data_IF_882718600724
#
_entry.id   IF_882718600724
#
_cell.length_a   1.000
_cell.length_b   1.000
_cell.length_c   1.000
_cell.angle_alpha   90.00
_cell.angle_beta   90.00
_cell.angle_gamma   90.00
#
_symmetry.space_group_name_H-M   'P 1'
#
loop_
_entity.id
_entity.type
_entity.pdbx_description
1 polymer ?
#
# COMPACT_ATOMS: atom_id res chain seq x y z
N UNK A 1 -33.70 -8.15 11.63
CA UNK A 1 -34.93 -8.13 12.27
C UNK A 1 -34.54 -9.68 12.88
N UNK A 2 -33.86 -10.55 13.24
CA UNK A 2 -33.69 -11.57 14.29
C UNK A 2 -33.11 -10.88 15.88
N UNK A 3 -32.16 -10.08 15.72
CA UNK A 3 -31.18 -9.63 16.30
C UNK A 3 -32.53 -8.46 17.83
N UNK A 4 -33.42 -8.03 17.12
CA UNK A 4 -34.66 -7.25 17.45
C UNK A 4 -35.36 -8.01 18.36
N UNK A 5 -35.81 -8.99 17.54
CA UNK A 5 -36.99 -10.02 18.56
C UNK A 5 -36.59 -10.70 19.75
N UNK A 6 -35.18 -10.85 19.60
CA UNK A 6 -34.60 -11.82 20.69
C UNK A 6 -34.45 -10.84 22.05
N UNK A 7 -33.86 -9.47 21.65
CA UNK A 7 -33.54 -8.76 22.72
C UNK A 7 -34.72 -8.31 23.01
N UNK A 8 -35.47 -7.68 22.56
CA UNK A 8 -36.94 -6.72 22.87
C UNK A 8 -38.46 -7.50 23.52
N UNK A 9 -38.85 -8.17 22.54
CA UNK A 9 -40.09 -9.33 23.03
C UNK A 9 -40.22 -10.60 23.78
N UNK A 10 -38.57 -11.34 23.72
CA UNK A 10 -38.37 -12.37 24.53
C UNK A 10 -38.89 -11.67 26.10
N UNK A 11 -38.24 -10.71 26.87
CA UNK A 11 -38.01 -10.30 27.85
C UNK A 11 -39.67 -9.66 28.56
N UNK A 12 -39.95 -9.29 27.67
CA UNK A 12 -41.56 -8.37 27.97
C UNK A 12 -42.51 -9.57 28.15
N UNK A 13 -42.79 -10.68 27.07
CA UNK A 13 -43.81 -11.74 27.10
C UNK A 13 -43.27 -12.30 28.56
N UNK A 14 -41.93 -12.99 29.13
CA UNK A 14 -42.05 -13.37 30.18
C UNK A 14 -42.05 -12.75 31.85
N UNK A 15 -41.87 -11.45 31.76
CA UNK A 15 -42.12 -10.26 33.04
C UNK A 15 -44.08 -10.27 33.35
N UNK A 16 -45.02 -10.65 31.99
CA UNK A 16 -45.94 -11.14 32.60
C UNK A 16 -46.75 -12.27 33.09
N UNK A 17 -45.63 -13.29 33.26
CA UNK A 17 -46.43 -14.40 33.28
C UNK A 17 -46.11 -14.68 34.31
N UNK A 18 -45.26 -14.03 35.74
CA UNK A 18 -45.23 -13.99 36.74
C UNK A 18 -46.03 -13.69 37.69
N UNK A 19 -46.65 -12.92 37.23
CA UNK A 19 -47.59 -12.28 38.75
C UNK A 19 -49.57 -12.10 38.47
N UNK A 20 -49.59 -14.07 37.74
CA UNK A 20 -50.75 -14.11 37.84
C UNK A 20 -50.79 -15.99 38.32
N UNK A 21 -50.65 -16.08 39.23
CA UNK A 21 -50.77 -17.66 39.46
C UNK A 21 -51.43 -18.15 40.79
N UNK A 22 -52.58 -17.53 41.24
CA UNK A 22 -53.98 -18.27 42.22
C UNK A 22 -54.88 -18.61 41.45
N UNK A 23 -55.03 -19.80 41.12
CA UNK A 23 -56.40 -20.69 40.88
C UNK A 23 -56.43 -20.51 39.34
N UNK A 24 -56.78 -21.50 39.28
CA UNK A 24 -57.64 -22.87 37.82
C UNK A 24 -56.84 -22.52 37.03
N UNK A 25 -55.67 -23.86 37.02
CA UNK A 25 -54.74 -24.02 36.10
C UNK A 25 -54.84 -25.19 34.79
N UNK A 26 -56.23 -25.39 34.77
CA UNK A 26 -56.69 -26.08 33.67
C UNK A 26 -56.58 -25.38 31.78
N UNK A 27 -57.51 -24.36 31.97
CA UNK A 27 -58.00 -23.89 31.22
C UNK A 27 -56.81 -22.97 30.30
N UNK A 28 -55.92 -22.24 30.94
CA UNK A 28 -54.84 -21.45 30.37
C UNK A 28 -53.70 -22.43 29.53
N UNK A 29 -53.27 -23.49 29.97
CA UNK A 29 -53.03 -24.48 29.31
C UNK A 29 -53.65 -24.62 27.37
N UNK A 30 -54.82 -24.75 27.48
CA UNK A 30 -55.32 -25.19 26.75
C UNK A 30 -55.52 -24.35 25.44
N UNK A 31 -56.06 -22.86 25.73
CA UNK A 31 -55.82 -21.81 24.95
C UNK A 31 -54.47 -21.50 24.74
N UNK A 32 -53.63 -21.79 25.57
CA UNK A 32 -51.79 -21.27 25.09
C UNK A 32 -51.24 -22.18 23.65
N UNK A 33 -51.81 -23.33 23.88
CA UNK A 33 -51.85 -24.57 22.91
C UNK A 33 -51.85 -24.33 21.32
N UNK A 34 -53.42 -23.39 21.67
CA UNK A 34 -54.21 -23.38 20.27
C UNK A 34 -53.69 -22.21 19.65
N UNK A 35 -53.29 -21.35 20.52
CA UNK A 35 -53.16 -19.64 20.34
C UNK A 35 -51.16 -20.01 19.57
N UNK A 36 -50.52 -21.07 19.56
CA UNK A 36 -49.25 -21.02 19.73
C UNK A 36 -49.25 -21.91 18.09
N UNK A 37 -50.43 -22.82 18.03
CA UNK A 37 -50.31 -23.47 17.15
C UNK A 37 -51.15 -23.08 15.72
N UNK A 38 -51.68 -21.67 16.10
CA UNK A 38 -52.38 -20.82 15.08
C UNK A 38 -50.63 -19.97 14.54
N UNK A 39 -51.09 -19.73 15.84
CA UNK A 39 -49.57 -18.49 15.11
C UNK A 39 -48.22 -19.06 14.59
N UNK A 40 -48.00 -20.41 14.79
CA UNK A 40 -47.00 -21.30 13.88
C UNK A 40 -47.61 -21.95 12.40
N UNK A 41 -48.69 -21.93 12.27
CA UNK A 41 -49.32 -22.05 11.50
C UNK A 41 -49.88 -20.90 10.21
N UNK A 42 -49.42 -19.72 10.96
CA UNK A 42 -49.63 -18.13 9.93
C UNK A 42 -47.92 -18.27 9.83
N UNK A 43 -46.96 -18.68 10.35
CA UNK A 43 -45.80 -18.46 10.42
C UNK A 43 -45.57 -19.38 9.17
N UNK A 44 -45.90 -20.56 9.03
CA UNK A 44 -45.67 -21.54 8.23
C UNK A 44 -46.32 -20.77 6.78
N UNK A 45 -47.35 -20.34 6.71
CA UNK A 45 -48.40 -20.01 5.87
C UNK A 45 -47.54 -18.68 5.22
N UNK A 46 -46.91 -17.60 5.73
CA UNK A 46 -46.04 -16.52 5.58
C UNK A 46 -44.38 -17.09 4.57
N UNK A 47 -44.10 -18.02 5.45
CA UNK A 47 -42.83 -18.86 4.68
C UNK A 47 -42.80 -19.24 3.23
N UNK A 48 -43.92 -20.32 3.24
CA UNK A 48 -44.65 -21.00 2.09
C UNK A 48 -44.85 -19.78 0.95
N UNK A 49 -45.36 -18.53 1.22
CA UNK A 49 -45.51 -17.51 0.19
C UNK A 49 -45.00 -16.65 0.12
N UNK A 50 -44.14 -16.26 0.91
CA UNK A 50 -42.33 -15.69 0.75
C UNK A 50 -41.59 -17.04 0.04
N UNK A 51 -41.95 -17.76 -0.11
CA UNK A 51 -40.70 -18.81 -0.80
C UNK A 51 -41.16 -19.18 -2.07
N UNK A 52 -43.18 -19.40 -2.27
CA UNK A 52 -43.47 -19.21 -3.52
C UNK A 52 -42.91 -17.81 -4.24
N UNK A 53 -43.45 -16.79 -3.82
CA UNK A 53 -42.80 -15.30 -4.21
C UNK A 53 -41.20 -15.27 -4.51
N UNK A 54 -40.50 -15.97 -3.96
CA UNK A 54 -39.07 -15.82 -4.59
C UNK A 54 -38.92 -16.69 -5.03
N UNK A 55 -39.44 -17.84 -5.69
CA UNK A 55 -39.57 -18.59 -6.73
C UNK A 55 -40.03 -18.13 -8.01
N UNK A 56 -41.20 -17.14 -8.08
CA UNK A 56 -42.13 -16.58 -8.86
C UNK A 56 -41.21 -15.05 -9.66
N UNK A 57 -40.52 -14.71 -8.75
CA UNK A 57 -39.41 -13.69 -8.99
C UNK A 57 -37.94 -14.12 -9.64
N UNK A 58 -37.56 -15.54 -9.97
CA UNK A 58 -36.41 -16.25 -10.33
C UNK A 58 -36.65 -16.39 -12.19
N UNK A 59 -37.55 -15.59 -12.45
CA UNK A 59 -38.18 -15.92 -13.60
C UNK A 59 -38.09 -14.96 -14.29
N UNK A 60 -37.18 -14.15 -15.10
CA UNK A 60 -36.92 -12.90 -15.71
C UNK A 60 -36.50 -11.68 -15.60
N UNK A 61 -35.37 -11.73 -15.07
CA UNK A 61 -34.67 -10.20 -15.11
C UNK A 61 -33.06 -11.49 -16.01
N UNK A 62 -32.91 -11.09 -16.39
CA UNK A 62 -31.34 -11.64 -16.88
C UNK A 62 -30.82 -10.33 -16.39
N UNK A 63 -29.99 -10.52 -15.13
CA UNK A 63 -29.38 -10.01 -14.34
C UNK A 63 -27.98 -9.12 -15.17
N UNK A 64 -28.28 -7.93 -15.41
CA UNK A 64 -27.54 -7.33 -16.34
C UNK A 64 -25.80 -7.51 -16.53
N UNK A 65 -24.92 -8.61 -14.81
CA UNK A 65 -24.27 -8.64 -14.63
C UNK A 65 -23.89 -9.90 -15.17
N UNK A 66 -24.98 -11.06 -15.96
CA UNK A 66 -24.35 -12.02 -16.62
C UNK A 66 -24.00 -12.15 -17.92
N UNK A 67 -23.92 -10.94 -18.71
CA UNK A 67 -22.86 -10.65 -19.79
C UNK A 67 -21.48 -10.52 -19.51
N UNK A 68 -21.29 -10.62 -18.51
CA UNK A 68 -19.97 -10.15 -17.84
C UNK A 68 -19.45 -11.68 -17.18
N UNK A 69 -20.26 -12.75 -17.06
CA UNK A 69 -19.77 -13.89 -16.66
C UNK A 69 -18.60 -14.92 -17.39
N UNK A 70 -17.70 -15.19 -16.79
CA UNK A 70 -16.59 -16.02 -17.12
C UNK A 70 -17.31 -17.46 -17.26
N UNK A 71 -16.70 -17.75 -18.79
CA UNK A 71 -16.57 -19.34 -18.86
C UNK A 71 -15.76 -20.37 -18.65
N UNK A 72 -16.11 -21.83 -18.66
CA UNK A 72 -15.29 -22.41 -18.01
C UNK A 72 -15.02 -22.76 -16.27
N UNK A 73 -14.31 -22.97 -15.80
CA UNK A 73 -13.65 -23.04 -14.10
C UNK A 73 -13.79 -21.80 -13.64
N UNK A 74 -13.80 -20.69 -14.20
CA UNK A 74 -13.76 -19.29 -13.88
C UNK A 74 -15.04 -19.04 -13.49
N UNK A 75 -16.39 -19.38 -14.32
CA UNK A 75 -17.70 -19.39 -14.16
C UNK A 75 -18.55 -19.78 -12.96
N UNK A 76 -17.28 -20.39 -11.89
CA UNK A 76 -18.16 -20.95 -10.11
C UNK A 76 -17.55 -19.54 -9.77
N UNK A 77 -17.05 -18.69 -10.00
CA UNK A 77 -16.59 -17.75 -9.25
C UNK A 77 -17.05 -17.04 -9.49
N UNK A 78 -18.34 -16.36 -8.75
CA UNK A 78 -19.24 -14.55 -8.50
C UNK A 78 -18.68 -13.59 -9.12
N UNK A 79 -17.43 -13.62 -8.75
CA UNK A 79 -16.09 -12.30 -8.09
C UNK A 79 -15.20 -12.51 -9.36
N UNK A 80 -15.38 -12.95 -10.33
CA UNK A 80 -14.81 -12.79 -11.17
C UNK A 80 -15.46 -12.39 -12.65
N UNK A 81 -15.18 -11.45 -13.81
CA UNK A 81 -15.64 -10.75 -14.50
C UNK A 81 -14.73 -10.74 -15.67
N UNK A 82 -15.30 -11.62 -16.88
CA UNK A 82 -14.66 -11.63 -18.25
C UNK A 82 -15.45 -10.39 -19.28
N UNK A 83 -14.94 -9.41 -19.54
CA UNK A 83 -15.32 -8.65 -20.42
C UNK A 83 -14.45 -8.79 -21.75
N UNK A 84 -15.40 -9.83 -22.78
CA UNK A 84 -14.73 -9.71 -24.25
C UNK A 84 -14.82 -8.34 -25.08
N UNK A 85 -15.15 -7.35 -24.67
CA UNK A 85 -15.15 -6.20 -25.57
C UNK A 85 -14.22 -5.74 -25.04
N UNK A 86 -13.46 -5.25 -24.09
CA UNK A 86 -12.22 -4.29 -23.49
C UNK A 86 -11.51 -5.73 -23.07
N UNK A 87 -10.95 -6.82 -23.44
CA UNK A 87 -10.20 -7.75 -23.14
C UNK A 87 -9.76 -7.66 -22.07
N UNK A 88 -10.92 -7.80 -20.86
CA UNK A 88 -10.09 -7.66 -19.96
C UNK A 88 -10.66 -8.80 -19.03
N UNK A 89 -9.87 -9.90 -18.16
CA UNK A 89 -10.58 -10.37 -16.95
C UNK A 89 -10.46 -9.99 -15.71
N UNK A 90 -10.86 -9.86 -14.61
CA UNK A 90 -10.89 -9.18 -13.18
C UNK A 90 -11.32 -10.47 -12.41
N UNK A 91 -10.98 -10.39 -11.37
CA UNK A 91 -11.30 -11.41 -9.90
C UNK A 91 -10.69 -10.69 -8.93
N UNK A 92 -11.79 -9.94 -8.30
CA UNK A 92 -11.36 -9.22 -7.22
C UNK A 92 -12.30 -10.23 -5.97
N UNK A 93 -11.23 -10.18 -4.95
CA UNK A 93 -11.75 -10.97 -3.35
C UNK A 93 -12.52 -12.11 -3.55
N UNK A 94 -11.55 -13.08 -5.01
CA UNK A 94 -12.62 -13.79 -5.16
C UNK A 94 -11.76 -15.33 -4.40
N UNK A 95 -11.08 -15.11 -3.38
CA UNK A 95 -10.80 -16.15 -2.10
C UNK A 95 -9.65 -16.99 -2.82
N UNK A 96 -8.64 -16.48 -4.14
CA UNK A 96 -8.13 -17.37 -4.59
C UNK A 96 -7.11 -18.02 -3.88
N UNK A 97 -6.14 -19.55 -3.33
CA UNK A 97 -5.12 -19.44 -2.76
C UNK A 97 -4.17 -20.04 -3.58
N UNK A 98 -4.29 -20.76 -4.61
CA UNK A 98 -3.57 -21.37 -5.69
C UNK A 98 -3.32 -20.81 -7.08
N UNK A 99 -2.21 -20.70 -7.56
CA UNK A 99 -1.87 -19.79 -8.90
C UNK A 99 -2.05 -20.61 -9.85
N UNK A 100 -2.64 -22.22 -9.92
CA UNK A 100 -3.52 -23.07 -10.81
C UNK A 100 -4.19 -22.17 -11.52
N UNK A 101 -5.27 -21.09 -11.13
CA UNK A 101 -6.16 -20.56 -11.94
C UNK A 101 -5.64 -20.05 -12.64
N UNK A 102 -4.47 -19.30 -12.97
CA UNK A 102 -4.06 -18.70 -14.06
C UNK A 102 -3.37 -19.55 -15.20
N UNK A 103 -3.49 -21.24 -15.03
CA UNK A 103 -3.54 -21.74 -16.02
C UNK A 103 -4.55 -21.88 -16.88
N UNK A 104 -5.87 -22.03 -16.27
CA UNK A 104 -7.05 -21.72 -16.33
C UNK A 104 -7.60 -20.57 -17.74
N UNK A 105 -6.67 -19.86 -16.98
CA UNK A 105 -7.12 -18.07 -17.77
C UNK A 105 -6.21 -18.82 -19.65
N UNK A 106 -4.92 -19.32 -19.29
CA UNK A 106 -4.30 -19.28 -20.29
C UNK A 106 -4.84 -20.03 -21.54
N UNK A 107 -5.73 -21.23 -21.29
CA UNK A 107 -7.12 -21.87 -22.28
C UNK A 107 -7.91 -21.38 -22.52
N UNK A 108 -8.41 -19.82 -22.17
CA UNK A 108 -9.93 -19.26 -22.57
C UNK A 108 -9.68 -18.10 -22.83
N UNK A 109 -8.97 -17.18 -22.35
CA UNK A 109 -8.65 -15.96 -22.31
C UNK A 109 -7.12 -15.70 -22.75
N UNK A 110 -6.45 -16.33 -23.71
CA UNK A 110 -5.37 -15.80 -23.72
C UNK A 110 -4.84 -14.47 -24.93
N UNK A 111 -5.87 -14.51 -25.52
CA UNK A 111 -6.68 -13.07 -26.32
C UNK A 111 -6.65 -11.62 -25.46
N UNK A 112 -6.81 -11.99 -24.33
CA UNK A 112 -6.49 -10.97 -23.62
C UNK A 112 -5.92 -9.69 -23.37
N UNK A 113 -5.82 -8.53 -23.07
CA UNK A 113 -4.81 -7.66 -22.65
C UNK A 113 -4.45 -7.20 -21.97
N UNK A 114 -6.11 -7.66 -20.58
CA UNK A 114 -5.74 -7.02 -19.48
C UNK A 114 -5.90 -8.25 -18.14
N UNK A 115 -5.59 -8.60 -17.32
CA UNK A 115 -5.87 -9.90 -16.67
C UNK A 115 -5.86 -9.14 -14.97
N UNK A 116 -6.51 -9.14 -13.84
CA UNK A 116 -6.59 -8.50 -12.60
C UNK A 116 -6.78 -9.40 -11.38
N UNK A 117 -6.14 -10.10 -10.86
CA UNK A 117 -6.40 -11.03 -9.96
C UNK A 117 -6.01 -9.86 -8.73
N UNK A 118 -6.90 -9.12 -8.25
CA UNK A 118 -6.79 -8.45 -6.45
C UNK A 118 -7.70 -9.04 -5.64
N UNK A 119 -7.03 -9.05 -4.42
CA UNK A 119 -7.11 -9.30 -3.30
C UNK A 119 -7.61 -10.56 -2.64
N UNK A 120 -6.98 -11.24 -3.52
CA UNK A 120 -6.76 -13.18 -3.56
C UNK A 120 -6.14 -13.42 -2.10
N UNK A 121 -5.18 -14.69 -2.20
CA UNK A 121 -4.23 -15.03 -1.14
C UNK A 121 -3.28 -16.21 -1.59
N UNK A 122 -2.75 -15.87 -2.93
CA UNK A 122 -1.58 -16.52 -3.41
C UNK A 122 -0.37 -17.20 -2.55
N UNK A 123 -0.20 -15.98 -1.61
CA UNK A 123 1.55 -16.22 -1.02
C UNK A 123 2.83 -16.51 -1.78
N UNK A 124 2.54 -17.56 -2.46
CA UNK A 124 3.71 -17.50 -3.68
C UNK A 124 3.29 -17.68 -4.84
N UNK A 125 4.01 -16.97 -6.28
CA UNK A 125 3.69 -17.23 -7.62
C UNK A 125 4.96 -18.55 -7.96
N UNK A 126 4.18 -19.23 -8.91
CA UNK A 126 5.11 -20.60 -8.97
C UNK A 126 6.59 -19.94 -10.01
N UNK A 127 7.50 -21.22 -9.50
CA UNK A 127 8.53 -20.96 -10.26
C UNK A 127 8.53 -22.01 -11.71
N UNK A 128 7.64 -21.64 -11.83
CA UNK A 128 7.51 -21.76 -13.61
C UNK A 128 6.46 -20.51 -14.23
N UNK A 129 6.20 -21.10 -15.06
CA UNK A 129 5.52 -19.26 -15.92
C UNK A 129 3.93 -19.60 -15.62
N UNK A 130 3.35 -17.82 -14.96
CA UNK A 130 1.93 -17.95 -14.42
C UNK A 130 1.10 -18.62 -15.26
N UNK A 131 1.22 -18.26 -16.40
CA UNK A 131 -0.11 -18.55 -17.74
C UNK A 131 0.52 -20.25 -18.47
N UNK A 132 1.26 -20.83 -17.90
CA UNK A 132 2.36 -22.13 -18.38
C UNK A 132 2.65 -21.48 -19.64
N UNK A 133 3.29 -22.95 -20.59
CA UNK A 133 4.52 -22.49 -21.30
C UNK A 133 4.61 -21.57 -23.26
N UNK A 134 2.89 -21.30 -22.87
CA UNK A 134 2.58 -20.83 -24.41
C UNK A 134 3.20 -19.25 -24.21
N UNK A 135 2.82 -18.34 -24.92
CA UNK A 135 3.05 -16.91 -24.87
C UNK A 135 1.81 -16.70 -25.17
N UNK A 136 2.10 -15.35 -24.20
CA UNK A 136 1.12 -14.45 -24.32
C UNK A 136 1.36 -12.70 -24.73
N UNK A 137 0.87 -12.95 -25.64
CA UNK A 137 1.12 -11.73 -26.53
C UNK A 137 0.78 -10.92 -26.77
N UNK A 138 -0.69 -10.92 -26.73
CA UNK A 138 -1.81 -9.78 -26.47
C UNK A 138 -1.47 -9.41 -25.02
N UNK A 139 -0.73 -9.63 -24.35
CA UNK A 139 -1.02 -9.67 -22.20
C UNK A 139 -0.04 -8.28 -21.89
N UNK A 140 -1.09 -7.18 -21.65
CA UNK A 140 -0.26 -5.55 -21.47
C UNK A 140 -0.32 -5.21 -20.55
N UNK A 141 -1.45 -5.85 -19.52
CA UNK A 141 -1.67 -5.18 -18.24
C UNK A 141 -1.50 -6.49 -17.08
N UNK A 142 -0.98 -6.36 -16.49
CA UNK A 142 -1.23 -7.81 -15.20
C UNK A 142 -1.22 -7.27 -14.00
N UNK A 143 -2.29 -7.29 -13.18
CA UNK A 143 -2.11 -6.73 -11.51
C UNK A 143 -2.98 -8.18 -11.04
N UNK A 144 -1.54 -7.97 -10.15
CA UNK A 144 -2.08 -8.91 -8.94
C UNK A 144 -1.70 -8.45 -7.87
N UNK A 145 -2.14 -7.66 -7.47
CA UNK A 145 -1.67 -6.41 -5.97
C UNK A 145 -2.55 -7.64 -4.91
N UNK A 146 -2.62 -6.77 -3.65
CA UNK A 146 -3.10 -7.34 -2.63
C UNK A 146 -2.89 -8.49 -2.24
N UNK A 147 -2.26 -9.50 -2.84
CA UNK A 147 -2.38 -11.18 -2.70
C UNK A 147 -1.72 -11.59 -2.01
N UNK A 148 -1.26 -10.88 -0.81
CA UNK A 148 -0.33 -11.49 0.33
C UNK A 148 1.25 -12.33 -0.47
N UNK A 149 1.48 -11.77 -1.75
CA UNK A 149 2.65 -12.35 -2.42
C UNK A 149 3.77 -12.14 -1.61
N UNK A 150 4.58 -12.99 -1.35
CA UNK A 150 5.88 -13.09 -0.50
C UNK A 150 7.15 -13.86 -1.42
N UNK A 151 7.17 -14.75 -2.35
CA UNK A 151 7.94 -15.27 -3.24
C UNK A 151 7.46 -15.11 -4.59
N UNK A 152 8.42 -14.23 -5.53
CA UNK A 152 8.08 -13.92 -6.53
C UNK A 152 8.87 -15.23 -7.60
N UNK A 153 9.30 -15.71 -8.02
CA UNK A 153 10.66 -16.45 -8.26
C UNK A 153 10.78 -16.22 -9.80
N UNK A 154 11.46 -16.37 -10.80
CA UNK A 154 12.55 -15.84 -11.87
C UNK A 154 11.76 -15.66 -12.54
N UNK A 155 10.97 -17.05 -12.88
CA UNK A 155 10.28 -17.64 -14.27
C UNK A 155 8.54 -17.34 -14.38
N UNK A 156 8.21 -16.84 -12.69
CA UNK A 156 6.92 -16.39 -12.62
C UNK A 156 6.32 -15.40 -14.15
N UNK A 157 6.89 -14.55 -14.99
CA UNK A 157 6.73 -13.51 -15.63
C UNK A 157 6.97 -14.05 -17.16
N UNK A 158 7.67 -15.10 -17.21
CA UNK A 158 8.44 -15.74 -18.52
C UNK A 158 6.93 -16.08 -19.70
N UNK A 159 7.07 -15.60 -20.61
CA UNK A 159 5.98 -15.58 -21.33
C UNK A 159 4.98 -14.68 -22.15
N UNK A 160 5.32 -13.46 -21.30
CA UNK A 160 4.70 -12.02 -21.38
C UNK A 160 5.51 -11.23 -21.94
N UNK A 161 5.96 -11.04 -23.34
CA UNK A 161 6.88 -10.42 -23.92
C UNK A 161 6.59 -9.27 -23.95
N UNK A 162 5.20 -8.62 -24.52
CA UNK A 162 4.82 -7.20 -24.29
C UNK A 162 4.05 -6.97 -23.33
N UNK A 163 4.13 -7.51 -21.76
CA UNK A 163 3.66 -6.65 -20.87
C UNK A 163 4.37 -5.33 -20.62
N UNK A 164 3.48 -4.25 -20.85
CA UNK A 164 3.43 -2.91 -20.78
C UNK A 164 3.42 -2.81 -18.84
N UNK A 165 2.46 -3.13 -18.33
CA UNK A 165 1.96 -2.40 -16.97
C UNK A 165 2.04 -3.74 -15.51
N UNK A 166 2.25 -3.84 -14.77
CA UNK A 166 2.88 -4.47 -13.70
C UNK A 166 2.49 -3.87 -12.53
N UNK A 167 1.10 -4.64 -11.78
CA UNK A 167 1.35 -3.91 -10.68
C UNK A 167 1.23 -5.04 -9.48
N UNK A 168 2.22 -5.11 -8.71
CA UNK A 168 2.52 -5.94 -7.34
C UNK A 168 2.49 -4.86 -5.88
N UNK A 169 1.92 -4.13 -5.76
CA UNK A 169 1.43 -3.27 -4.79
C UNK A 169 0.15 -3.74 -3.70
N UNK A 170 0.61 -3.48 -2.46
CA UNK A 170 -0.18 -4.36 -1.48
C UNK A 170 0.18 -5.64 -1.45
N UNK A 171 1.25 -6.03 -1.60
CA UNK A 171 1.61 -7.67 -0.90
C UNK A 171 2.47 -7.63 0.10
N UNK A 172 3.49 -8.86 0.19
CA UNK A 172 4.34 -9.12 1.71
C UNK A 172 6.00 -9.77 0.73
N UNK A 173 5.84 -9.17 -0.15
CA UNK A 173 7.22 -9.57 -1.13
C UNK A 173 8.63 -9.27 -0.34
N UNK A 174 9.28 -10.53 -0.26
CA UNK A 174 10.76 -10.97 0.33
C UNK A 174 11.70 -11.33 -0.31
N UNK A 175 12.77 -10.00 -0.97
CA UNK A 175 13.53 -10.29 -2.40
C UNK A 175 14.44 -11.48 -1.62
N UNK A 176 14.66 -12.52 -2.84
CA UNK A 176 15.78 -13.32 -2.56
C UNK A 176 16.86 -12.88 -3.60
N UNK A 177 17.97 -13.45 -3.63
CA UNK A 177 18.72 -13.75 -4.88
C UNK A 177 18.64 -14.60 -5.99
N UNK A 178 17.67 -15.37 -6.05
CA UNK A 178 17.43 -16.28 -7.30
C UNK A 178 15.73 -15.72 -7.55
N UNK A 179 15.33 -14.44 -7.50
CA UNK A 179 14.46 -13.42 -7.60
C UNK A 179 14.98 -12.34 -9.03
N UNK A 180 16.35 -12.25 -8.62
CA UNK A 180 17.13 -11.26 -9.64
C UNK A 180 16.68 -11.25 -10.88
N UNK A 181 15.58 -12.47 -11.98
CA UNK A 181 15.62 -12.32 -13.36
C UNK A 181 14.17 -12.43 -13.41
N UNK A 182 13.50 -12.18 -12.13
CA UNK A 182 11.82 -11.76 -12.56
C UNK A 182 11.48 -10.91 -13.46
N UNK A 183 12.38 -9.86 -13.18
CA UNK A 183 11.67 -8.81 -14.48
C UNK A 183 12.48 -9.07 -15.93
N UNK A 184 13.30 -9.61 -15.53
CA UNK A 184 13.81 -9.94 -16.90
C UNK A 184 13.09 -10.28 -18.14
N UNK A 185 11.83 -11.13 -18.02
CA UNK A 185 11.47 -11.26 -19.26
C UNK A 185 10.17 -10.41 -19.65
N UNK A 186 9.86 -9.08 -19.17
CA UNK A 186 9.12 -8.16 -19.48
C UNK A 186 9.67 -7.11 -20.19
N UNK A 187 10.70 -7.12 -21.23
CA UNK A 187 11.51 -6.21 -21.62
C UNK A 187 10.32 -5.12 -22.03
N UNK A 188 9.78 -4.85 -22.14
CA UNK A 188 8.70 -3.83 -22.72
C UNK A 188 7.54 -3.23 -21.59
N UNK A 189 8.01 -3.34 -20.14
CA UNK A 189 7.71 -2.82 -19.57
C UNK A 189 7.64 -1.30 -18.93
N UNK A 190 6.61 -0.36 -19.38
CA UNK A 190 6.41 1.03 -18.99
C UNK A 190 6.21 1.41 -17.74
N UNK A 191 5.24 0.82 -16.83
CA UNK A 191 4.74 0.81 -15.66
C UNK A 191 5.13 -0.47 -14.71
N UNK A 192 5.70 0.11 -13.22
CA UNK A 192 5.92 -1.09 -12.57
C UNK A 192 5.36 -0.26 -10.98
N UNK A 193 4.21 -1.04 -10.42
CA UNK A 193 3.90 -0.71 -9.16
C UNK A 193 4.05 -1.58 -8.24
N UNK A 194 4.89 -0.94 -7.41
CA UNK A 194 5.63 -1.59 -6.06
C UNK A 194 5.10 -1.10 -4.78
N UNK A 195 3.92 -0.18 -4.59
CA UNK A 195 3.49 0.49 -3.43
C UNK A 195 3.57 -0.52 -2.39
N UNK A 196 3.25 -0.02 -1.48
CA UNK A 196 3.54 -1.16 -0.13
C UNK A 196 3.76 -2.55 -0.31
N UNK A 197 4.78 -3.14 -1.44
CA UNK A 197 4.66 -4.30 -1.91
C UNK A 197 5.88 -5.19 -0.74
N UNK A 198 6.35 -4.56 -0.39
CA UNK A 198 7.40 -5.25 0.57
C UNK A 198 7.04 -5.60 2.10
N UNK A 199 7.76 -6.93 2.60
CA UNK A 199 7.14 -6.93 4.05
C UNK A 199 8.01 -5.90 5.20
N UNK A 200 7.67 -5.98 6.07
CA UNK A 200 8.50 -5.30 7.10
C UNK A 200 9.35 -5.98 7.78
N UNK A 201 9.02 -7.41 7.40
CA UNK A 201 10.11 -8.37 8.47
C UNK A 201 11.46 -8.25 8.75
N UNK A 202 12.09 -8.17 7.24
CA UNK A 202 13.05 -7.93 6.90
C UNK A 202 14.15 -6.79 6.84
N UNK A 203 15.55 -7.18 6.38
CA UNK A 203 16.22 -5.87 6.33
C UNK A 203 15.73 -5.38 5.12
N UNK A 204 15.68 -3.86 5.16
CA UNK A 204 15.19 -3.51 3.97
C UNK A 204 16.85 -2.61 3.02
N UNK A 205 17.49 -2.40 3.97
CA UNK A 205 18.61 -2.56 3.22
C UNK A 205 19.34 -3.48 2.00
N UNK A 206 19.37 -4.42 2.66
CA UNK A 206 19.48 -5.62 1.87
C UNK A 206 18.36 -6.09 0.62
N UNK A 207 17.08 -5.69 1.05
CA UNK A 207 15.96 -5.60 0.19
C UNK A 207 15.77 -4.80 -1.27
N UNK A 208 16.25 -3.37 -0.60
CA UNK A 208 16.57 -2.63 -1.78
C UNK A 208 17.84 -2.86 -2.21
N UNK A 209 18.93 -3.34 -2.22
CA UNK A 209 19.56 -3.50 -2.78
C UNK A 209 19.76 -4.86 -3.93
N UNK A 210 18.92 -5.73 -3.59
CA UNK A 210 18.45 -7.12 -4.28
C UNK A 210 17.50 -6.32 -5.59
N UNK A 211 17.18 -5.15 -5.06
CA UNK A 211 15.79 -4.30 -6.01
C UNK A 211 16.42 -3.78 -6.96
N UNK A 212 17.52 -3.27 -6.55
CA UNK A 212 18.43 -2.78 -8.16
C UNK A 212 19.45 -3.47 -8.69
N UNK A 213 19.59 -4.66 -8.04
CA UNK A 213 20.43 -5.72 -9.11
C UNK A 213 19.20 -6.03 -9.65
N UNK A 214 17.83 -6.62 -9.13
CA UNK A 214 17.14 -7.01 -10.24
C UNK A 214 16.36 -5.77 -11.58
N UNK A 215 16.27 -4.85 -11.01
CA UNK A 215 16.58 -3.62 -11.89
C UNK A 215 17.64 -3.28 -12.87
N UNK A 216 18.76 -3.62 -12.60
CA UNK A 216 20.14 -3.39 -13.92
C UNK A 216 20.06 -5.23 -14.23
N UNK A 217 19.65 -6.07 -13.69
CA UNK A 217 19.67 -7.37 -14.82
C UNK A 217 18.71 -7.21 -16.00
N UNK A 218 17.63 -6.79 -15.41
CA UNK A 218 16.21 -6.71 -16.15
C UNK A 218 16.42 -5.90 -17.31
N UNK A 219 16.70 -4.41 -17.60
CA UNK A 219 17.51 -4.02 -18.44
C UNK A 219 15.78 -3.06 -18.80
N UNK A 220 15.45 -2.79 -18.00
CA UNK A 220 13.95 -2.23 -18.53
C UNK A 220 14.04 -0.71 -19.32
N UNK A 221 14.51 -0.09 -20.51
CA UNK A 221 14.82 0.40 -21.25
C UNK A 221 13.60 1.50 -21.42
N UNK A 222 12.18 0.89 -21.58
CA UNK A 222 10.76 1.02 -21.66
C UNK A 222 10.37 2.41 -20.29
N UNK A 223 11.02 1.74 -19.39
CA UNK A 223 10.30 1.87 -17.94
C UNK A 223 10.42 3.51 -17.47
N UNK A 224 8.78 3.86 -18.10
CA UNK A 224 9.03 5.96 -17.26
C UNK A 224 7.79 5.86 -15.90
N UNK A 225 7.33 4.52 -15.26
CA UNK A 225 6.79 4.56 -14.31
C UNK A 225 7.00 4.05 -13.13
N UNK A 226 7.46 4.09 -12.00
CA UNK A 226 7.85 3.21 -10.44
C UNK A 226 7.11 4.26 -9.74
N UNK A 227 6.11 3.30 -9.33
CA UNK A 227 5.74 3.12 -7.43
C UNK A 227 6.49 2.57 -7.00
N UNK A 228 7.34 3.63 -5.54
CA UNK A 228 8.01 2.57 -4.71
C UNK A 228 7.44 3.60 -3.30
N UNK A 229 5.97 3.63 -3.32
CA UNK A 229 5.73 4.53 -2.47
C UNK A 229 4.68 3.29 -0.83
N UNK A 230 5.28 4.30 0.01
CA UNK A 230 4.97 3.29 1.64
C UNK A 230 5.08 1.98 1.53
N UNK A 231 6.70 2.29 1.20
CA UNK A 231 7.87 0.72 1.24
C UNK A 231 8.92 0.83 2.59
N UNK A 232 8.13 1.48 3.97
CA UNK A 232 9.36 2.38 4.82
C UNK A 232 10.41 2.26 4.62
N UNK A 233 11.50 2.35 3.41
CA UNK A 233 12.59 2.73 3.11
C UNK A 233 13.46 4.04 3.77
N UNK A 234 14.13 3.75 3.94
CA UNK A 234 14.80 4.84 4.97
C UNK A 234 16.72 5.61 4.68
N UNK A 235 16.51 4.76 3.35
CA UNK A 235 17.52 5.33 2.31
C UNK A 235 17.08 5.01 0.97
N UNK A 236 17.82 5.68 0.03
CA UNK A 236 17.91 5.27 -0.89
C UNK A 236 19.53 5.16 -1.74
N UNK A 237 19.65 3.78 -2.71
CA UNK A 237 20.40 3.82 -3.13
C UNK A 237 20.64 4.98 -4.14
N UNK A 238 21.83 5.18 -3.95
CA UNK A 238 22.34 6.62 -5.03
C UNK A 238 21.82 6.84 -5.90
N UNK A 239 22.12 5.41 -7.22
CA UNK A 239 21.90 5.49 -8.78
C UNK A 239 20.28 4.73 -9.01
N UNK A 240 19.59 4.71 -7.77
CA UNK A 240 18.35 4.05 -8.41
C UNK A 240 17.79 4.86 -9.19
N UNK A 241 17.95 6.11 -10.05
CA UNK A 241 17.09 6.64 -10.85
C UNK A 241 17.91 6.10 -12.69
N UNK A 242 19.11 5.59 -11.92
CA UNK A 242 20.20 5.44 -13.45
C UNK A 242 19.94 4.35 -14.16
N UNK A 243 19.30 2.91 -13.83
CA UNK A 243 18.87 2.19 -14.84
C UNK A 243 17.62 2.16 -15.60
N UNK A 244 17.15 3.26 -15.93
CA UNK A 244 15.84 3.37 -16.35
C UNK A 244 16.17 5.09 -17.43
N UNK A 245 16.66 4.95 -18.67
CA UNK A 245 16.68 5.94 -19.75
C UNK A 245 15.43 6.73 -19.77
N UNK A 246 14.48 6.17 -19.95
CA UNK A 246 13.12 6.76 -20.43
C UNK A 246 12.03 7.22 -18.89
N UNK A 247 12.70 7.01 -17.45
CA UNK A 247 11.92 7.24 -16.51
C UNK A 247 11.72 8.92 -16.30
N UNK A 248 9.88 8.80 -15.94
CA UNK A 248 9.20 10.37 -16.03
C UNK A 248 8.36 10.22 -14.64
N UNK A 249 8.77 9.29 -14.07
CA UNK A 249 7.55 9.37 -12.73
C UNK A 249 8.19 7.97 -11.67
N UNK A 250 8.28 9.43 -10.77
CA UNK A 250 9.25 8.44 -9.52
C UNK A 250 8.44 8.58 -8.05
N UNK A 251 7.74 7.64 -7.72
CA UNK A 251 6.98 7.54 -6.94
C UNK A 251 7.65 6.87 -5.42
N UNK A 252 7.90 8.45 -4.55
CA UNK A 252 8.89 7.60 -3.42
C UNK A 252 7.65 8.56 -2.21
N UNK A 253 6.95 8.74 -1.98
CA UNK A 253 6.36 9.09 -1.07
C UNK A 253 5.73 8.28 -0.05
N UNK A 254 5.38 8.35 1.87
CA UNK A 254 5.44 7.66 2.72
C UNK A 254 6.44 6.88 2.67
N UNK A 255 7.53 7.06 2.34
CA UNK A 255 8.80 6.29 3.32
C UNK A 255 9.24 6.77 4.29
N UNK A 256 10.37 6.47 4.78
CA UNK A 256 11.04 6.92 6.12
C UNK A 256 12.39 7.69 5.83
N UNK A 257 12.24 8.19 4.42
CA UNK A 257 13.84 9.02 4.07
C UNK A 257 13.86 10.57 5.23
N UNK A 258 15.57 10.12 5.42
CA UNK A 258 15.58 11.38 6.43
C UNK A 258 16.78 12.43 5.44
N UNK A 259 17.16 11.68 4.59
CA UNK A 259 17.82 12.49 3.65
C UNK A 259 17.80 12.07 1.83
N UNK A 260 18.04 13.02 0.92
CA UNK A 260 17.88 12.71 -0.05
C UNK A 260 19.09 12.42 -1.08
N UNK A 261 19.89 11.28 -1.09
CA UNK A 261 20.78 10.86 -2.18
C UNK A 261 20.87 10.17 -3.25
N UNK A 262 20.49 11.12 -4.69
CA UNK A 262 19.86 10.35 -5.35
C UNK A 262 21.04 11.18 -6.73
N UNK A 263 21.81 10.16 -7.31
CA UNK A 263 22.15 11.01 -8.76
C UNK A 263 21.61 11.60 -9.51
N UNK A 264 21.91 12.83 -9.44
CA UNK A 264 20.73 13.97 -9.62
C UNK A 264 21.06 14.26 -11.39
N UNK A 265 22.15 13.36 -12.26
CA UNK A 265 22.73 13.51 -13.41
C UNK A 265 21.34 12.31 -14.20
N UNK A 266 21.34 11.72 -13.68
CA UNK A 266 19.96 10.55 -14.37
C UNK A 266 18.71 11.08 -14.11
N UNK A 267 18.20 12.12 -13.75
CA UNK A 267 17.29 13.00 -13.43
C UNK A 267 16.87 13.79 -14.65
N UNK A 268 17.11 13.90 -15.84
CA UNK A 268 17.29 14.87 -17.08
C UNK A 268 15.67 14.67 -17.85
N UNK A 269 15.15 13.50 -17.68
CA UNK A 269 14.10 13.27 -18.24
C UNK A 269 12.49 12.79 -17.37
N UNK A 270 12.93 13.01 -15.95
CA UNK A 270 12.26 13.12 -15.11
C UNK A 270 10.98 13.99 -15.14
N UNK A 271 9.86 13.85 -14.95
CA UNK A 271 8.83 15.53 -14.73
C UNK A 271 8.41 15.19 -13.79
N UNK A 272 8.50 14.18 -12.83
CA UNK A 272 7.87 14.07 -11.55
C UNK A 272 8.77 13.12 -10.41
N UNK A 273 9.40 13.75 -9.28
CA UNK A 273 9.68 12.99 -8.59
C UNK A 273 8.65 13.22 -6.80
N UNK A 274 8.04 12.47 -6.56
CA UNK A 274 7.20 13.12 -5.21
C UNK A 274 8.07 12.20 -4.00
N UNK A 275 8.88 12.95 -2.97
CA UNK A 275 9.44 12.30 -1.78
C UNK A 275 8.57 13.02 -0.72
N UNK A 276 7.30 13.33 -1.08
CA UNK A 276 6.28 14.21 0.37
C UNK A 276 6.04 13.09 1.32
N UNK A 277 5.71 13.15 2.34
CA UNK A 277 5.43 12.58 3.58
C UNK A 277 6.71 11.59 4.01
N UNK A 278 7.62 12.08 3.95
CA UNK A 278 9.00 11.34 4.65
C UNK A 278 9.39 11.78 5.64
N UNK A 279 10.84 11.61 6.27
CA UNK A 279 11.20 12.08 7.27
C UNK A 279 12.30 12.84 7.41
N UNK A 280 12.38 14.11 5.78
CA UNK A 280 13.15 15.13 5.30
C UNK A 280 12.96 16.20 6.35
N UNK A 281 14.60 16.74 7.06
CA UNK A 281 14.37 17.97 7.61
C UNK A 281 15.58 18.94 6.85
N UNK A 282 15.91 18.99 6.04
CA UNK A 282 16.65 19.48 5.66
C UNK A 282 16.94 19.22 4.08
N UNK A 283 17.81 20.05 3.33
CA UNK A 283 18.03 19.64 1.58
C UNK A 283 19.47 20.11 1.50
N UNK A 284 20.45 19.01 1.49
CA UNK A 284 21.91 19.44 1.26
C UNK A 284 22.11 19.75 -0.06
N UNK A 285 23.42 20.92 0.02
CA UNK A 285 23.94 21.15 -1.47
C UNK A 285 24.15 20.75 -2.11
N UNK A 286 24.63 19.07 -2.24
CA UNK A 286 24.96 18.95 -3.29
C UNK A 286 23.87 18.35 -4.49
N UNK A 287 22.77 17.99 -3.15
CA UNK A 287 21.00 17.64 -3.78
C UNK A 287 20.55 18.73 -4.70
N UNK A 288 20.63 20.01 -3.83
CA UNK A 288 19.85 21.59 -4.65
C UNK A 288 20.87 21.78 -5.57
N UNK A 289 21.58 21.74 -5.20
CA UNK A 289 22.65 21.97 -6.90
C UNK A 289 22.61 20.92 -8.25
N UNK A 290 22.57 20.14 -7.63
CA UNK A 290 22.09 18.54 -8.73
C UNK A 290 20.74 19.05 -9.41
N UNK A 291 19.42 19.01 -8.32
CA UNK A 291 18.62 19.27 -8.75
C UNK A 291 18.18 20.61 -9.78
N UNK A 292 19.07 21.36 -9.10
CA UNK A 292 18.85 22.40 -10.11
C UNK A 292 18.87 22.46 -11.50
N UNK A 293 20.60 21.76 -11.55
CA UNK A 293 21.07 21.51 -13.09
C UNK A 293 20.42 20.42 -13.64
N UNK A 294 19.86 19.84 -13.41
CA UNK A 294 19.17 18.38 -14.22
C UNK A 294 17.72 18.16 -14.28
N UNK A 295 17.38 18.58 -13.34
CA UNK A 295 15.80 18.55 -13.03
C UNK A 295 14.80 19.53 -13.65
N UNK A 296 13.78 18.65 -14.80
CA UNK A 296 13.11 19.67 -14.70
C UNK A 296 12.07 20.77 -14.49
N UNK A 297 11.44 21.87 -14.36
CA UNK A 297 10.61 23.01 -13.66
C UNK A 297 9.67 22.05 -13.12
N UNK A 298 8.98 21.97 -11.93
CA UNK A 298 7.89 21.60 -11.55
C UNK A 298 7.84 20.49 -11.29
N UNK A 299 9.11 19.91 -11.22
CA UNK A 299 9.11 18.17 -10.84
C UNK A 299 9.08 17.33 -9.68
N UNK A 300 9.36 18.33 -8.68
CA UNK A 300 9.83 18.33 -7.01
C UNK A 300 8.31 17.84 -6.47
N UNK A 301 7.75 17.21 -5.75
CA UNK A 301 7.21 17.54 -4.44
C UNK A 301 7.87 16.82 -3.32
N UNK A 302 7.48 17.82 -2.32
CA UNK A 302 8.69 17.84 -1.12
C UNK A 302 8.23 17.80 0.28
N UNK A 303 6.78 17.98 0.01
CA UNK A 303 6.11 18.44 1.51
C UNK A 303 6.55 16.99 3.05
N UNK A 304 7.09 18.13 3.72
CA UNK A 304 7.70 16.78 4.96
C UNK A 304 8.00 17.93 5.44
N UNK A 305 8.79 17.07 6.65
CA UNK A 305 9.12 17.90 8.17
C UNK A 305 10.23 18.60 8.62
N UNK A 306 10.10 19.93 8.04
CA UNK A 306 11.38 20.71 8.11
C UNK A 306 11.48 21.19 9.24
N UNK A 307 13.10 21.60 9.13
CA UNK A 307 13.19 22.82 10.36
C UNK A 307 13.72 23.89 10.41
N UNK A 308 13.48 24.64 11.17
CA UNK A 308 13.67 26.02 10.72
C UNK A 308 14.72 26.72 11.93
N UNK A 309 16.10 26.33 11.84
CA UNK A 309 17.09 27.48 12.37
C UNK A 309 17.83 27.92 11.57
N UNK A 310 18.91 28.61 11.89
CA UNK A 310 20.25 29.13 11.72
C UNK A 310 20.84 28.50 10.32
N UNK A 311 20.75 26.89 10.09
CA UNK A 311 21.47 26.41 9.58
C UNK A 311 20.17 26.23 8.08
N UNK A 312 19.25 26.26 7.99
CA UNK A 312 18.18 25.88 7.04
C UNK A 312 17.64 27.29 6.39
N UNK A 313 18.84 28.18 6.51
CA UNK A 313 18.68 29.75 5.57
C UNK A 313 19.20 29.41 4.39
N UNK A 314 19.99 28.90 4.01
CA UNK A 314 20.37 28.38 2.49
C UNK A 314 19.62 27.72 1.81
N UNK A 315 19.12 26.37 2.41
CA UNK A 315 18.27 25.74 1.38
C UNK A 315 16.61 26.35 1.46
N UNK A 316 16.31 27.47 2.42
CA UNK A 316 14.88 28.05 2.52
C UNK A 316 15.41 28.86 1.26
N UNK A 317 16.33 29.94 1.29
CA UNK A 317 17.08 30.52 0.08
C UNK A 317 16.75 29.92 -1.24
N UNK A 318 17.15 28.66 -1.41
CA UNK A 318 16.77 28.19 -2.86
C UNK A 318 15.67 27.30 -2.91
N UNK A 319 14.73 27.43 -1.82
CA UNK A 319 13.44 26.70 -2.04
C UNK A 319 12.81 28.14 -2.54
N UNK A 320 12.91 29.06 -2.05
CA UNK A 320 12.24 30.30 -2.55
C UNK A 320 12.42 30.59 -4.19
N UNK A 321 13.82 30.64 -4.44
CA UNK A 321 14.30 31.03 -5.89
C UNK A 321 14.17 29.68 -6.79
N UNK A 322 13.85 29.11 -6.47
CA UNK A 322 14.03 27.87 -7.66
C UNK A 322 12.52 27.41 -8.06
N UNK A 323 12.80 26.92 -9.60
CA UNK A 323 11.22 26.66 -10.38
C UNK A 323 10.71 25.48 -10.01
N UNK A 324 12.04 24.16 -9.44
CA UNK A 324 11.99 22.84 -9.50
C UNK A 324 11.00 22.58 -8.67
N UNK A 325 10.24 22.77 -7.74
CA UNK A 325 9.52 22.46 -6.16
C UNK A 325 7.53 22.81 -7.28
N UNK A 326 7.52 21.76 -7.20
CA UNK A 326 5.80 22.27 -7.52
C UNK A 326 4.90 22.69 -6.27
N UNK A 327 5.06 22.01 -4.91
CA UNK A 327 4.46 21.90 -3.71
C UNK A 327 4.88 22.92 -2.95
N UNK A 328 5.81 24.16 -3.48
CA UNK A 328 6.72 25.41 -2.70
C UNK A 328 5.55 25.99 -1.71
N UNK A 329 4.34 26.10 -1.99
CA UNK A 329 3.41 27.32 -0.76
C UNK A 329 3.46 25.86 0.69
N UNK A 330 3.18 24.85 0.14
CA UNK A 330 2.70 23.47 1.05
C UNK A 330 3.92 23.35 2.37
N UNK A 331 5.09 24.04 1.90
CA UNK A 331 6.49 23.38 2.76
C UNK A 331 5.80 24.68 3.45
N UNK A 332 6.12 23.75 5.00
CA UNK A 332 6.12 24.59 6.60
C UNK A 332 7.21 23.98 7.40
N UNK A 333 7.39 24.79 8.43
CA UNK A 333 8.32 24.29 9.40
C UNK A 333 7.73 23.82 10.36
N UNK A 334 8.21 22.15 10.75
CA UNK A 334 7.60 21.33 11.03
C UNK A 334 8.46 21.97 12.92
N UNK A 335 9.36 21.77 13.11
CA UNK A 335 10.37 22.56 13.88
C UNK A 335 11.20 23.70 13.65
N UNK A 336 11.04 24.48 14.73
CA UNK A 336 11.38 25.81 14.37
C UNK A 336 12.40 26.35 15.93
N UNK A 337 13.45 27.06 15.48
CA UNK A 337 14.12 27.73 16.40
C UNK A 337 14.14 29.70 15.70
N UNK A 338 13.70 30.51 16.36
CA UNK A 338 12.22 30.66 17.70
C UNK A 338 11.41 29.65 17.20
N UNK A 339 10.80 28.97 18.24
CA UNK A 339 9.45 28.54 18.49
C UNK A 339 8.39 28.68 17.66
N UNK A 340 8.05 29.88 17.79
CA UNK A 340 7.14 30.31 17.30
C UNK A 340 6.81 30.47 15.66
N UNK A 341 8.08 30.39 15.06
CA UNK A 341 7.83 29.88 13.56
C UNK A 341 7.36 28.89 12.65
N UNK A 342 7.43 27.72 13.90
CA UNK A 342 6.61 26.81 13.97
C UNK A 342 5.19 26.44 12.95
N UNK A 343 5.34 26.13 11.90
CA UNK A 343 3.76 25.71 11.21
C UNK A 343 3.91 27.04 10.21
N UNK A 344 4.71 27.96 10.06
CA UNK A 344 5.28 28.84 9.41
C UNK A 344 5.46 28.10 7.80
N UNK A 345 4.96 28.64 6.76
CA UNK A 345 5.65 28.48 5.57
C UNK A 345 6.87 28.51 5.31
N UNK A 346 7.69 27.83 4.61
CA UNK A 346 9.30 27.99 4.34
C UNK A 346 9.08 29.58 3.71
N UNK A 347 8.50 29.47 3.06
CA UNK A 347 8.51 31.19 1.77
C UNK A 347 8.42 32.25 2.56
N UNK A 348 7.53 31.96 3.67
CA UNK A 348 7.03 33.31 4.19
C UNK A 348 8.35 33.56 5.71
N UNK A 349 9.18 32.05 5.87
CA UNK A 349 10.11 32.30 7.10
C UNK A 349 10.85 33.82 6.97
N UNK A 350 10.96 34.19 8.41
CA UNK A 350 11.52 35.74 8.63
C UNK A 350 13.07 35.26 8.69
N UNK A 351 14.04 35.03 7.51
CA UNK A 351 15.29 33.96 7.98
C UNK A 351 16.09 35.21 8.28
N UNK A 352 16.42 36.38 9.01
CA UNK A 352 16.77 36.53 9.34
C UNK A 352 16.70 37.08 11.06
N UNK A 353 15.62 36.26 11.57
CA UNK A 353 14.97 35.73 12.76
C UNK A 353 15.36 34.89 13.32
N UNK A 354 15.82 34.00 12.40
CA UNK A 354 15.76 32.42 12.99
C UNK A 354 17.35 32.34 14.20
N UNK A 355 17.47 31.63 14.66
CA UNK A 355 18.39 31.72 15.93
C UNK A 355 19.34 30.69 15.35
N UNK A 356 20.42 31.74 15.75
CA UNK A 356 21.97 31.08 15.25
C UNK A 356 22.35 30.95 16.60
N UNK A 357 22.42 30.79 17.39
CA UNK A 357 22.93 30.25 18.88
C UNK A 357 23.60 28.82 18.61
N UNK A 358 24.75 28.55 17.83
CA UNK A 358 25.73 27.55 18.25
C UNK A 358 25.39 26.82 19.64
N UNK A 359 24.77 25.54 19.52
CA UNK A 359 24.47 24.92 20.89
C UNK A 359 26.70 24.25 20.74
N UNK A 360 27.16 25.23 21.62
CA UNK A 360 28.45 24.80 22.04
C UNK A 360 28.37 23.17 22.50
N UNK A 361 28.53 22.46 21.39
CA UNK A 361 28.70 21.13 22.22
C UNK A 361 30.12 21.25 23.39
N UNK A 362 30.34 21.31 24.26
CA UNK A 362 30.94 21.49 25.29
C UNK A 362 31.92 20.00 24.74
N UNK A 363 33.19 19.75 23.91
CA UNK A 363 33.10 18.50 23.71
C UNK A 363 34.46 18.27 25.15
N UNK A 364 33.91 17.73 26.45
CA UNK A 364 34.53 17.12 27.46
C UNK A 364 36.71 17.88 27.03
N UNK A 365 37.60 18.79 26.94
CA UNK A 365 38.59 19.45 26.95
C UNK A 365 38.95 18.10 28.07
N UNK A 366 40.11 17.31 27.00
CA UNK A 366 40.78 15.82 27.22
C UNK A 366 42.26 17.06 27.89
N UNK A 367 41.97 17.20 28.87
CA UNK A 367 42.98 18.02 29.57
C UNK A 367 42.95 18.23 31.54
N UNK A 368 42.91 17.36 32.14
CA UNK A 368 43.13 17.62 33.68
C UNK A 368 41.98 15.90 34.22
N UNK A 369 42.69 15.08 34.09
CA UNK A 369 42.42 13.77 35.00
C UNK A 369 43.37 14.30 36.17
N UNK A 370 42.18 14.52 37.41
CA UNK A 370 43.09 14.26 38.97
C UNK A 370 42.15 15.24 39.62
N UNK A 371 40.65 15.39 39.49
CA UNK A 371 39.95 16.02 40.40
C UNK A 371 38.35 15.10 40.47
N UNK A 372 38.01 14.02 39.49
CA UNK A 372 36.66 13.23 39.21
C UNK A 372 36.90 12.00 40.47
N UNK A 373 37.80 11.46 41.24
CA UNK A 373 37.84 10.27 42.12
C UNK A 373 37.35 10.43 43.77
N UNK A 374 36.67 10.92 43.83
CA UNK A 374 36.48 11.70 45.44
C UNK A 374 35.12 11.44 45.71
N UNK A 375 34.27 11.92 44.18
CA UNK A 375 32.91 12.41 44.58
C UNK A 375 32.33 11.03 44.35
N UNK A 376 32.63 9.99 43.40
CA UNK A 376 31.91 8.65 43.26
C UNK A 376 31.62 7.75 44.36
N UNK A 377 33.19 7.86 45.74
CA UNK A 377 32.99 7.24 46.87
C UNK A 377 31.91 7.54 47.79
N UNK A 378 31.33 8.56 48.04
CA UNK A 378 30.50 9.01 48.63
C UNK A 378 28.78 8.61 48.42
N UNK A 379 28.86 8.86 47.50
CA UNK A 379 27.15 7.98 47.06
C UNK A 379 26.86 6.78 46.93
N UNK A 380 27.87 5.80 46.89
CA UNK A 380 27.38 4.37 47.25
C UNK A 380 27.55 3.92 48.76
N UNK A 381 27.86 4.60 49.57
CA UNK A 381 28.05 4.43 50.95
C UNK A 381 26.63 5.02 51.93
N UNK A 382 25.51 5.53 51.19
CA UNK A 382 24.87 6.25 51.85
C UNK A 382 23.11 5.20 51.65
N UNK A 383 23.59 4.31 50.62
CA UNK A 383 22.78 3.11 50.23
C UNK A 383 22.66 1.68 50.64
N UNK A 384 23.53 1.64 51.69
CA UNK A 384 23.70 0.31 52.84
C UNK A 384 23.82 0.54 53.81
N UNK A 385 22.86 1.82 54.39
CA UNK A 385 22.11 1.80 55.97
C UNK A 385 20.83 1.82 56.27
#
# INVERSE_FOLDING_TARGET
MWWLFSQILLPLLFSNFWKSTTTSGHYCVHLFTVALLHAIRFFLAFCVIGAAKAKRQAISEEDPNSLFQCQGSLSDYAACQCREQESELSCINAQFVDTDVFLNVNNLYRHFRKVTFHGNNFQDLPDSPLFGHDEHENLEVLNISANYIVNLHSNALRGMPNLLVLDLSNNEIVLKEEDIDFLSHTPNLKQLYLRRAFTLLVNRTMQFSLLMRMFKTANLQQLNHIDLSYNYFTKLPYNLPCPFLSLRYLDLRQNFLQTINLNTTCLSKIETIDLSRNHIHQLDETFRQGIGKHAQPNSLLLRNSFHCNCESIDYIKWIRSTDKIRDKQQLSCRRASPSNYAGVELVNVPLGKLDCTVSLVLTPNTGNTLFSATLVFFTVLLCSL
#
